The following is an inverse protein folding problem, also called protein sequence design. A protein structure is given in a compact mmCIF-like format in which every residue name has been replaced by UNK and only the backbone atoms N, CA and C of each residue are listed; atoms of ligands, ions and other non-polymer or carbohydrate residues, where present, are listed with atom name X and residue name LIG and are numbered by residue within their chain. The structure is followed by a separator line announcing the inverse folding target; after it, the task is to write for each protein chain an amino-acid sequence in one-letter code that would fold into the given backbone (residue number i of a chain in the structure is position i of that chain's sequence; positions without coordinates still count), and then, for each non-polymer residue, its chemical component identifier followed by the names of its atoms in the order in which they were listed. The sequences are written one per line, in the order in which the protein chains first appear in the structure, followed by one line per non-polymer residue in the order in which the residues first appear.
data_IF_444564943022
#
_entry.id   IF_444564943022
#
_cell.length_a   1.000
_cell.length_b   1.000
_cell.length_c   1.000
_cell.angle_alpha   90.00
_cell.angle_beta   90.00
_cell.angle_gamma   90.00
#
_symmetry.space_group_name_H-M   'P 1'
#
loop_
_entity.id
_entity.type
_entity.pdbx_description
1 polymer ?
#
# COMPACT_ATOMS: atom_id res chain seq x y z
N UNK A 1 10.80 24.24 30.76
CA UNK A 1 10.51 23.07 31.32
C UNK A 1 10.60 21.95 29.96
N UNK A 2 11.58 20.86 30.07
CA UNK A 2 11.03 20.04 28.86
C UNK A 2 10.93 18.23 29.89
N UNK A 3 10.10 17.72 29.12
CA UNK A 3 9.11 16.52 29.99
C UNK A 3 9.58 15.12 28.85
N UNK A 4 10.58 14.06 29.74
CA UNK A 4 11.28 13.44 29.34
C UNK A 4 9.88 12.15 29.22
N UNK A 5 9.92 10.95 28.39
CA UNK A 5 8.72 9.90 28.99
C UNK A 5 7.56 10.04 27.69
N UNK A 6 7.78 11.01 26.29
CA UNK A 6 6.71 11.30 25.51
C UNK A 6 7.10 10.40 24.23
N UNK A 7 6.25 10.16 23.73
CA UNK A 7 6.61 9.41 21.89
C UNK A 7 7.35 10.06 21.50
N UNK A 8 7.89 11.00 21.54
CA UNK A 8 9.02 12.12 20.57
C UNK A 8 9.95 12.03 21.24
N UNK A 9 9.86 11.41 22.81
CA UNK A 9 11.20 11.55 22.95
C UNK A 9 11.22 10.08 24.78
N UNK A 10 11.49 9.44 23.84
CA UNK A 10 11.04 8.24 25.33
C UNK A 10 12.37 8.11 26.08
N UNK A 11 12.18 7.56 27.23
CA UNK A 11 12.97 7.31 28.75
C UNK A 11 13.85 6.32 28.31
N UNK A 12 15.02 6.35 28.04
CA UNK A 12 16.10 5.32 27.53
C UNK A 12 15.66 4.41 28.98
N UNK A 13 15.51 3.21 28.76
CA UNK A 13 15.45 2.03 30.09
C UNK A 13 17.13 1.53 30.28
N UNK A 14 17.34 1.39 31.37
CA UNK A 14 18.64 1.20 31.70
C UNK A 14 18.06 -0.02 32.74
N UNK A 15 18.20 -1.58 31.83
CA UNK A 15 18.33 -2.35 32.10
C UNK A 15 19.20 -3.42 33.74
N UNK A 16 19.82 -2.22 33.57
CA UNK A 16 20.97 -2.96 34.35
C UNK A 16 20.78 -2.43 36.12
N UNK A 17 19.72 -1.71 36.18
CA UNK A 17 18.91 -1.28 37.51
C UNK A 17 17.97 -1.73 37.41
N UNK A 18 17.42 -3.25 37.21
CA UNK A 18 16.33 -4.12 37.60
C UNK A 18 16.98 -4.66 38.80
N UNK A 19 16.01 -4.78 39.79
CA UNK A 19 16.12 -5.40 41.44
C UNK A 19 15.51 -7.19 40.45
N UNK A 20 16.44 -7.81 41.15
CA UNK A 20 16.52 -9.32 41.16
C UNK A 20 14.94 -9.42 41.37
N UNK A 21 14.23 -10.02 40.48
CA UNK A 21 13.16 -10.95 40.22
C UNK A 21 13.31 -12.08 40.47
N UNK A 22 12.81 -12.46 42.21
CA UNK A 22 12.73 -13.73 42.69
C UNK A 22 12.12 -14.51 41.37
N UNK A 23 12.67 -15.23 40.83
CA UNK A 23 11.72 -16.43 40.29
C UNK A 23 10.95 -17.50 41.01
N UNK A 24 10.40 -17.44 41.25
CA UNK A 24 9.75 -18.77 42.50
C UNK A 24 10.04 -20.02 41.71
N UNK A 25 10.92 -20.85 41.84
CA UNK A 25 11.72 -21.86 41.40
C UNK A 25 11.36 -22.98 42.16
N UNK A 26 9.64 -23.11 42.28
CA UNK A 26 8.88 -24.09 43.07
C UNK A 26 7.47 -24.18 42.38
N UNK A 27 7.61 -24.77 40.96
CA UNK A 27 6.16 -25.04 40.47
C UNK A 27 6.03 -26.73 41.40
N UNK A 28 4.42 -26.30 41.83
CA UNK A 28 4.02 -27.64 42.71
C UNK A 28 3.17 -28.66 41.73
N UNK A 29 4.03 -29.45 41.45
CA UNK A 29 3.87 -30.70 40.30
C UNK A 29 2.29 -30.97 40.73
N UNK A 30 1.41 -30.84 40.01
CA UNK A 30 -0.42 -30.55 40.39
C UNK A 30 -0.83 -29.70 40.14
N UNK A 31 -0.72 -28.41 39.33
CA UNK A 31 -1.76 -27.98 39.25
C UNK A 31 -2.53 -28.35 37.46
N UNK A 32 -3.38 -29.10 37.75
CA UNK A 32 -4.10 -29.55 36.96
C UNK A 32 -5.00 -28.28 36.67
N UNK A 33 -5.19 -27.01 35.98
CA UNK A 33 -5.68 -25.73 35.58
C UNK A 33 -7.22 -26.33 35.95
N UNK A 34 -8.26 -25.84 36.33
CA UNK A 34 -9.10 -26.58 36.08
C UNK A 34 -9.95 -25.66 34.95
N UNK A 35 -10.51 -26.98 34.11
CA UNK A 35 -11.15 -26.97 32.46
C UNK A 35 -11.57 -25.41 32.82
N UNK A 36 -11.04 -24.40 32.52
CA UNK A 36 -11.65 -22.57 32.42
C UNK A 36 -12.75 -23.49 30.90
N UNK A 37 -14.01 -23.04 31.73
CA UNK A 37 -15.16 -23.45 30.79
C UNK A 37 -15.15 -22.17 30.26
N UNK A 38 -14.39 -21.56 29.02
CA UNK A 38 -14.59 -20.83 28.08
C UNK A 38 -15.79 -20.67 27.58
N UNK A 39 -16.80 -20.17 28.60
CA UNK A 39 -18.27 -19.75 28.44
C UNK A 39 -18.39 -18.21 27.20
N UNK A 40 -17.40 -17.82 27.87
CA UNK A 40 -16.56 -16.13 27.71
C UNK A 40 -15.68 -16.23 26.44
N UNK A 41 -14.90 -16.48 25.99
CA UNK A 41 -13.87 -15.88 25.02
C UNK A 41 -14.78 -16.44 23.44
N UNK A 42 -15.95 -16.64 23.07
CA UNK A 42 -16.67 -16.65 22.11
C UNK A 42 -17.33 -15.34 22.11
N UNK A 43 -17.75 -14.52 22.68
CA UNK A 43 -18.11 -13.32 23.08
C UNK A 43 -16.76 -12.10 22.80
N UNK A 44 -15.57 -12.47 22.74
CA UNK A 44 -14.69 -11.88 22.76
C UNK A 44 -14.42 -11.82 20.60
N UNK A 45 -14.62 -13.16 20.31
CA UNK A 45 -14.78 -13.21 18.60
C UNK A 45 -16.05 -12.63 18.20
N UNK A 46 -16.95 -12.00 18.79
CA UNK A 46 -18.27 -11.13 18.23
C UNK A 46 -17.77 -9.89 17.45
N UNK A 47 -17.06 -9.38 18.60
CA UNK A 47 -16.27 -8.09 17.65
C UNK A 47 -15.01 -8.37 16.82
N UNK A 48 -14.67 -8.97 16.35
CA UNK A 48 -13.84 -9.61 15.10
C UNK A 48 -14.60 -10.30 13.66
N UNK A 49 -15.69 -9.64 13.38
CA UNK A 49 -16.26 -10.22 12.19
C UNK A 49 -14.99 -10.05 11.29
N UNK A 50 -15.72 -10.88 10.13
CA UNK A 50 -14.95 -10.87 9.14
C UNK A 50 -14.53 -9.97 8.14
N UNK A 51 -15.82 -9.27 8.15
CA UNK A 51 -15.78 -7.91 7.94
C UNK A 51 -14.92 -6.61 8.29
N UNK A 52 -14.72 -6.84 9.22
CA UNK A 52 -13.56 -5.61 10.39
C UNK A 52 -12.66 -6.20 9.54
N UNK A 53 -12.18 -7.44 9.79
CA UNK A 53 -10.86 -8.09 9.44
C UNK A 53 -10.60 -7.46 7.98
N UNK A 54 -11.12 -7.76 7.38
CA UNK A 54 -10.89 -7.02 5.50
C UNK A 54 -11.18 -5.89 5.10
N UNK A 55 -11.56 -4.72 6.36
CA UNK A 55 -11.17 -3.74 5.66
C UNK A 55 -9.96 -3.03 5.81
N UNK A 56 -8.79 -3.73 6.01
CA UNK A 56 -7.60 -3.09 5.29
C UNK A 56 -7.37 -3.69 4.03
N UNK A 57 -7.72 -4.78 3.67
CA UNK A 57 -7.65 -5.35 2.26
C UNK A 57 -9.00 -4.73 1.45
N UNK A 58 -9.77 -4.26 1.66
CA UNK A 58 -10.82 -3.50 1.21
C UNK A 58 -10.46 -2.04 0.67
N UNK A 59 -9.37 -1.21 1.69
CA UNK A 59 -8.86 0.02 1.23
C UNK A 59 -7.67 -0.69 0.44
N UNK A 60 -6.92 -1.59 0.65
CA UNK A 60 -5.87 -1.67 -0.38
C UNK A 60 -6.15 -2.01 -1.98
N UNK A 61 -7.29 -2.65 -1.85
CA UNK A 61 -8.17 -3.09 -3.25
C UNK A 61 -8.24 -1.91 -3.73
N UNK A 62 -9.28 -0.99 -2.91
CA UNK A 62 -9.53 0.38 -3.54
C UNK A 62 -8.31 1.07 -3.99
N UNK A 63 -7.45 1.50 -3.45
CA UNK A 63 -6.69 2.31 -3.46
C UNK A 63 -5.45 1.88 -4.78
N UNK A 64 -5.65 0.41 -4.76
CA UNK A 64 -4.76 -0.07 -6.16
C UNK A 64 -5.65 -0.17 -7.56
N UNK A 65 -7.11 -0.12 -7.42
CA UNK A 65 -8.07 0.39 -8.28
C UNK A 65 -7.99 1.20 -9.16
N UNK A 66 -7.35 2.69 -7.73
CA UNK A 66 -7.55 4.07 -8.13
C UNK A 66 -5.87 4.38 -8.93
N UNK A 67 -4.84 3.80 -8.35
CA UNK A 67 -3.65 3.62 -8.95
C UNK A 67 -3.94 2.68 -10.51
N UNK A 68 -4.60 1.92 -10.67
CA UNK A 68 -4.62 1.12 -11.71
C UNK A 68 -5.44 1.96 -12.95
N UNK A 69 -6.70 3.20 -12.73
CA UNK A 69 -6.32 3.68 -13.80
C UNK A 69 -6.39 4.73 -13.66
N UNK A 70 -5.07 5.70 -12.82
CA UNK A 70 -4.74 6.62 -13.38
C UNK A 70 -3.52 6.44 -13.93
N UNK A 71 -3.17 5.38 -14.06
CA UNK A 71 -1.98 4.30 -15.01
C UNK A 71 -2.73 4.54 -16.14
N UNK A 72 -3.54 3.59 -16.28
CA UNK A 72 -4.38 3.82 -17.63
C UNK A 72 -4.53 4.68 -18.36
N UNK A 73 -5.37 5.86 -17.59
CA UNK A 73 -5.64 7.28 -17.99
C UNK A 73 -4.04 7.67 -18.84
N UNK A 74 -2.79 8.15 -17.81
CA UNK A 74 -1.72 8.27 -18.46
C UNK A 74 -1.42 7.41 -19.91
N UNK A 75 -1.46 6.42 -19.78
CA UNK A 75 -0.95 5.53 -21.25
C UNK A 75 -1.68 5.86 -22.29
N UNK A 76 -3.33 6.17 -21.89
CA UNK A 76 -3.83 6.34 -23.30
C UNK A 76 -3.33 8.21 -23.24
N UNK A 77 -3.18 8.87 -22.42
CA UNK A 77 -2.59 10.42 -22.94
C UNK A 77 -1.25 10.27 -23.94
N UNK A 78 -0.53 9.24 -23.42
CA UNK A 78 0.62 9.29 -24.23
C UNK A 78 0.61 8.46 -25.79
N UNK A 79 -0.56 7.55 -25.35
CA UNK A 79 -0.95 6.73 -27.25
C UNK A 79 -1.37 8.23 -27.75
N UNK A 80 -2.36 8.97 -27.40
CA UNK A 80 -2.58 9.99 -28.21
C UNK A 80 -2.42 10.93 -29.22
N UNK A 81 -1.09 11.34 -27.94
CA UNK A 81 0.07 12.58 -28.39
C UNK A 81 1.14 11.86 -29.36
N UNK A 82 1.59 10.45 -29.38
CA UNK A 82 1.87 9.67 -30.22
C UNK A 82 1.56 9.80 -31.50
N UNK A 83 -0.21 9.31 -31.34
CA UNK A 83 -0.56 9.04 -32.69
C UNK A 83 -0.73 10.29 -33.85
N UNK A 84 -1.51 11.94 -32.62
CA UNK A 84 -1.12 12.88 -33.16
C UNK A 84 0.14 13.13 -34.29
N UNK A 85 1.31 12.94 -33.20
CA UNK A 85 2.90 13.16 -34.07
C UNK A 85 3.08 12.40 -34.96
N UNK A 86 2.64 11.47 -35.18
CA UNK A 86 2.58 10.67 -36.23
C UNK A 86 1.60 11.24 -37.64
N UNK A 87 0.46 10.98 -37.15
CA UNK A 87 -0.54 12.02 -38.07
C UNK A 87 0.23 13.18 -38.55
N UNK A 88 1.06 14.36 -37.95
CA UNK A 88 1.65 15.38 -38.74
C UNK A 88 2.40 15.33 -39.48
N UNK A 89 3.50 13.73 -38.80
CA UNK A 89 4.50 13.48 -39.72
C UNK A 89 4.10 12.75 -41.07
N UNK A 90 3.15 12.15 -41.24
CA UNK A 90 2.38 11.75 -42.69
C UNK A 90 2.15 12.85 -43.17
N UNK A 91 1.53 13.70 -42.86
CA UNK A 91 0.77 14.86 -43.10
C UNK A 91 1.99 15.96 -44.01
N UNK A 92 3.41 16.19 -43.49
CA UNK A 92 4.45 16.90 -43.86
C UNK A 92 5.32 15.91 -45.54
N UNK A 93 4.89 14.69 -44.50
CA UNK A 93 5.67 14.02 -45.82
C UNK A 93 4.86 13.72 -47.11
N UNK A 94 3.49 14.16 -46.77
CA UNK A 94 2.18 13.71 -48.08
C UNK A 94 2.40 15.38 -49.11
N UNK A 95 2.53 16.20 -48.35
CA UNK A 95 2.91 17.48 -48.65
C UNK A 95 4.19 17.62 -49.77
N UNK A 96 5.76 16.84 -48.83
CA UNK A 96 6.71 16.92 -49.75
C UNK A 96 6.42 15.74 -51.10
N UNK A 97 5.87 15.02 -50.95
CA UNK A 97 5.87 13.95 -52.28
C UNK A 97 5.12 14.72 -53.61
N UNK A 98 3.78 15.39 -52.73
CA UNK A 98 3.26 16.33 -53.43
C UNK A 98 4.06 17.56 -54.57
N UNK A 99 4.61 17.99 -53.44
CA UNK A 99 5.40 19.43 -53.74
C UNK A 99 6.41 18.62 -55.28
N UNK A 100 7.41 17.74 -54.68
CA UNK A 100 8.64 16.84 -55.37
C UNK A 100 7.58 16.01 -56.50
N UNK A 101 6.44 15.86 -56.73
CA UNK A 101 5.67 15.22 -58.19
C UNK A 101 4.98 16.25 -58.90
N UNK A 102 5.14 17.79 -58.47
CA UNK A 102 4.63 18.79 -59.00
C UNK A 102 5.87 19.45 -59.54
N UNK A 103 7.19 19.27 -59.05
CA UNK A 103 8.07 20.03 -59.76
C UNK A 103 8.36 19.29 -60.52
N UNK A 104 8.67 17.74 -60.69
CA UNK A 104 8.92 16.54 -61.40
C UNK A 104 7.84 17.11 -63.08
N UNK A 105 6.97 17.47 -62.61
CA UNK A 105 6.03 17.65 -64.05
C UNK A 105 6.64 18.64 -64.48
N UNK A 106 6.58 20.11 -64.15
CA UNK A 106 7.05 21.15 -64.52
C UNK A 106 8.55 21.31 -65.24
N UNK A 107 8.97 20.35 -65.19
CA UNK A 107 10.98 20.09 -65.85
C UNK A 107 10.66 19.37 -66.52
#
# INVERSE_FOLDING_TARGET
MKRIGTIDRPLTHDPRNQAPMTIPTAEPAGSATPDVTIIGANDSRQNRTREMQLIPEALARAHMHDRLHEAEAERQAVRLVSARRMQRRAERASMRARRALAMAVMH
#
